data_IF_989893493110
#
_entry.id   IF_989893493110
#
_cell.length_a   1.000
_cell.length_b   1.000
_cell.length_c   1.000
_cell.angle_alpha   90.00
_cell.angle_beta   90.00
_cell.angle_gamma   90.00
#
_symmetry.space_group_name_H-M   'P 1'
#
loop_
_entity.id
_entity.type
_entity.pdbx_description
1 polymer ?
#
# COMPACT_ATOMS: atom_id res chain seq x y z
N UNK A 1 -1.21 16.89 -35.18
CA UNK A 1 -2.99 16.73 -34.45
C UNK A 1 -2.96 15.46 -33.82
N UNK A 2 -2.80 14.35 -33.72
CA UNK A 2 -3.06 13.00 -33.50
C UNK A 2 -2.63 13.18 -31.71
N UNK A 3 -1.28 13.97 -31.50
CA UNK A 3 -0.77 13.92 -30.10
C UNK A 3 -1.17 15.04 -29.37
N UNK A 4 -2.04 15.86 -29.65
CA UNK A 4 -2.83 16.97 -28.90
C UNK A 4 -4.40 16.41 -28.34
N UNK A 5 -4.57 15.49 -29.20
CA UNK A 5 -5.80 14.40 -28.69
C UNK A 5 -5.86 13.56 -27.74
N UNK A 6 -4.68 12.89 -27.78
CA UNK A 6 -4.16 12.13 -26.67
C UNK A 6 -3.81 12.42 -25.16
N UNK A 7 -3.41 13.95 -25.44
CA UNK A 7 -3.14 14.74 -24.32
C UNK A 7 -4.49 15.19 -23.75
N UNK A 8 -5.35 15.63 -24.69
CA UNK A 8 -6.80 16.36 -24.12
C UNK A 8 -7.30 15.23 -23.35
N UNK A 9 -7.74 13.75 -24.22
CA UNK A 9 -7.77 12.92 -23.68
C UNK A 9 -7.58 12.15 -22.02
N UNK A 10 -6.08 12.34 -22.11
CA UNK A 10 -5.37 11.98 -20.71
C UNK A 10 -6.16 13.02 -19.73
N UNK A 11 -6.11 13.83 -20.19
CA UNK A 11 -6.14 15.45 -19.44
C UNK A 11 -7.88 15.33 -19.01
N UNK A 12 -8.81 14.86 -19.39
CA UNK A 12 -10.06 14.86 -19.42
C UNK A 12 -10.11 13.88 -18.53
N UNK A 13 -9.51 12.58 -18.95
CA UNK A 13 -9.79 11.47 -17.91
C UNK A 13 -9.32 11.76 -16.47
N UNK A 14 -8.65 12.54 -16.08
CA UNK A 14 -7.67 12.90 -15.03
C UNK A 14 -8.30 14.01 -14.74
N UNK A 15 -9.11 14.83 -14.96
CA UNK A 15 -10.33 15.79 -14.53
C UNK A 15 -11.57 14.99 -13.95
N UNK A 16 -12.09 13.74 -14.82
CA UNK A 16 -13.15 13.15 -14.27
C UNK A 16 -13.07 12.56 -13.37
N UNK A 17 -11.48 11.73 -13.19
CA UNK A 17 -11.26 10.98 -11.95
C UNK A 17 -11.09 11.82 -10.69
N UNK A 18 -10.83 13.03 -10.73
CA UNK A 18 -10.84 13.94 -9.82
C UNK A 18 -11.70 14.58 -9.13
N UNK A 19 -12.76 15.01 -10.35
CA UNK A 19 -14.04 15.11 -9.94
C UNK A 19 -14.83 14.46 -9.41
N UNK A 20 -14.59 13.09 -9.67
CA UNK A 20 -15.91 11.52 -9.18
C UNK A 20 -14.63 11.58 -8.16
N UNK A 21 -13.87 11.66 -7.60
CA UNK A 21 -12.76 12.11 -6.15
C UNK A 21 -13.29 13.06 -5.32
N UNK A 22 -13.74 13.67 -6.18
CA UNK A 22 -14.33 15.38 -5.37
C UNK A 22 -15.61 14.92 -5.05
N UNK A 23 -16.09 14.60 -6.45
CA UNK A 23 -18.07 14.08 -5.52
C UNK A 23 -18.45 12.88 -4.35
N UNK A 24 -17.23 11.67 -4.39
CA UNK A 24 -17.42 10.81 -3.21
C UNK A 24 -17.05 11.51 -1.95
N UNK A 25 -15.86 12.39 -2.29
CA UNK A 25 -15.02 13.49 -1.09
C UNK A 25 -16.40 14.00 -0.38
N UNK A 26 -17.08 14.74 -1.56
CA UNK A 26 -18.45 15.58 -0.93
C UNK A 26 -19.27 15.23 -0.47
N UNK A 27 -19.86 13.65 -0.79
CA UNK A 27 -20.96 12.94 -0.25
C UNK A 27 -20.80 12.18 1.16
N UNK A 28 -19.55 11.97 1.64
CA UNK A 28 -19.49 11.08 2.72
C UNK A 28 -19.77 9.54 2.30
N UNK A 29 -19.81 9.09 1.48
CA UNK A 29 -20.55 7.81 0.65
C UNK A 29 -19.14 7.47 0.01
N UNK A 30 -19.04 6.66 0.49
CA UNK A 30 -18.51 5.41 -0.33
C UNK A 30 -20.01 4.81 -0.42
N UNK A 31 -20.18 4.77 -1.93
CA UNK A 31 -21.50 3.84 -1.63
C UNK A 31 -20.32 2.32 -1.53
N UNK A 32 -20.89 1.79 -0.86
CA UNK A 32 -20.10 0.27 -0.62
C UNK A 32 -20.02 -0.28 -1.70
N UNK A 33 -18.75 -0.71 -2.36
CA UNK A 33 -18.70 -1.56 -3.95
C UNK A 33 -19.19 -3.34 -3.71
N UNK A 34 -19.37 -3.35 -1.98
CA UNK A 34 -19.92 -4.57 -1.76
C UNK A 34 -21.29 -4.81 -1.31
N UNK A 35 -21.88 -5.47 -1.05
CA UNK A 35 -23.86 -5.52 -0.52
C UNK A 35 -23.26 -6.63 0.73
N UNK A 36 -22.51 -7.40 0.91
CA UNK A 36 -21.87 -8.20 2.40
C UNK A 36 -20.51 -8.57 2.15
N UNK A 37 -20.14 -8.94 3.45
CA UNK A 37 -19.13 -9.61 3.55
C UNK A 37 -18.20 -10.66 2.39
N UNK A 38 -19.07 -11.69 2.10
CA UNK A 38 -19.05 -12.70 0.98
C UNK A 38 -18.84 -12.27 -0.50
N UNK A 39 -19.51 -11.24 -0.66
CA UNK A 39 -19.04 -10.45 -2.24
C UNK A 39 -17.18 -9.65 -1.99
N UNK A 40 -17.26 -9.00 -0.66
CA UNK A 40 -16.11 -8.49 -0.47
C UNK A 40 -15.08 -9.69 -0.57
N UNK A 41 -15.47 -10.93 0.22
CA UNK A 41 -14.41 -12.06 0.53
C UNK A 41 -14.24 -12.36 -1.19
N UNK A 42 -15.45 -12.65 -2.25
CA UNK A 42 -15.12 -13.19 -3.50
C UNK A 42 -14.21 -12.05 -4.09
N UNK A 43 -14.32 -11.01 -4.15
CA UNK A 43 -13.67 -9.70 -4.70
C UNK A 43 -11.99 -9.56 -4.58
N UNK A 44 -11.94 -10.01 -2.73
CA UNK A 44 -10.43 -10.31 -2.50
C UNK A 44 -9.94 -11.63 -2.96
N UNK A 45 -10.54 -12.69 -3.14
CA UNK A 45 -9.88 -13.98 -3.65
C UNK A 45 -9.39 -13.81 -4.92
N UNK A 46 -10.51 -12.92 -5.87
CA UNK A 46 -10.10 -12.66 -7.25
C UNK A 46 -9.04 -11.79 -7.56
N UNK A 47 -8.50 -11.53 -6.41
CA UNK A 47 -7.36 -9.81 -6.15
C UNK A 47 -6.07 -10.63 -6.37
N UNK A 48 -5.87 -12.16 -5.54
CA UNK A 48 -5.02 -12.83 -5.20
C UNK A 48 -4.10 -12.52 -4.36
N UNK A 49 -4.47 -11.36 -3.64
CA UNK A 49 -3.52 -10.26 -2.29
C UNK A 49 -3.90 -11.10 -0.93
N UNK A 50 -5.17 -11.26 -1.02
CA UNK A 50 -5.98 -11.66 0.09
C UNK A 50 -5.99 -12.71 0.73
N UNK A 51 -5.79 -13.81 -0.03
CA UNK A 51 -5.85 -15.55 -0.41
C UNK A 51 -4.85 -15.96 0.89
N UNK A 52 -3.32 -15.19 1.03
CA UNK A 52 -2.72 -15.82 2.07
C UNK A 52 -2.30 -15.22 3.32
N UNK A 53 -3.65 -14.74 3.60
CA UNK A 53 -4.09 -13.76 5.02
C UNK A 53 -4.88 -14.58 5.90
N UNK A 54 -5.17 -14.91 6.93
CA UNK A 54 -6.08 -15.31 7.76
C UNK A 54 -7.88 -14.48 7.75
N UNK A 55 -8.54 -14.92 7.89
CA UNK A 55 -9.94 -14.45 7.97
C UNK A 55 -10.35 -13.48 9.00
N UNK A 56 -9.62 -13.64 9.91
CA UNK A 56 -9.90 -12.65 11.38
C UNK A 56 -9.37 -10.99 10.36
N UNK A 57 -8.18 -11.18 9.90
CA UNK A 57 -7.96 -9.75 9.37
C UNK A 57 -8.62 -9.24 8.33
N UNK A 58 -8.84 -10.22 7.13
CA UNK A 58 -10.00 -9.81 6.17
C UNK A 58 -11.52 -9.58 6.62
N UNK A 59 -11.46 -10.29 7.51
CA UNK A 59 -13.12 -9.63 8.42
C UNK A 59 -12.68 -8.01 8.94
N UNK A 60 -11.72 -8.04 9.88
CA UNK A 60 -11.66 -6.74 10.39
C UNK A 60 -11.26 -5.40 9.06
N UNK A 61 -10.93 -5.78 8.12
CA UNK A 61 -11.02 -5.31 6.88
C UNK A 61 -12.04 -5.00 6.44
N UNK A 62 -13.05 -5.49 5.78
CA UNK A 62 -14.61 -5.10 5.42
C UNK A 62 -14.94 -4.31 7.26
N UNK A 63 -15.25 -4.71 8.03
CA UNK A 63 -15.65 -3.85 9.34
C UNK A 63 -15.31 -2.35 9.31
N UNK A 64 -13.91 -2.32 9.04
CA UNK A 64 -13.50 -1.05 9.51
C UNK A 64 -13.45 -0.35 8.03
N UNK A 65 -13.45 -0.64 6.82
CA UNK A 65 -13.28 0.15 5.61
C UNK A 65 -14.53 0.05 5.31
N UNK A 66 -15.89 -0.51 5.06
CA UNK A 66 -17.15 -0.59 4.19
C UNK A 66 -18.18 -0.13 5.67
N UNK A 67 -18.14 -0.71 6.58
CA UNK A 67 -19.47 -0.80 7.66
C UNK A 67 -19.09 0.31 8.48
N UNK A 68 -17.98 1.17 8.57
CA UNK A 68 -17.52 1.89 9.55
C UNK A 68 -17.43 3.60 8.49
N UNK A 69 -18.14 4.86 8.63
CA UNK A 69 -17.99 6.26 8.10
C UNK A 69 -16.29 6.85 8.47
N UNK A 70 -15.88 6.44 7.33
CA UNK A 70 -14.09 6.47 7.25
C UNK A 70 -13.55 7.89 6.83
N UNK A 71 -13.52 8.17 8.00
CA UNK A 71 -13.01 10.03 7.73
C UNK A 71 -11.95 9.98 6.59
N UNK A 72 -11.99 10.35 5.65
CA UNK A 72 -11.40 10.66 4.27
C UNK A 72 -9.99 10.80 4.47
N UNK A 73 -9.66 11.30 6.03
CA UNK A 73 -8.46 11.53 6.85
C UNK A 73 -8.04 10.50 7.58
N UNK A 74 -7.96 9.29 7.03
CA UNK A 74 -7.93 7.70 8.11
C UNK A 74 -6.30 8.14 8.21
N UNK A 75 -6.27 8.46 9.39
CA UNK A 75 -4.87 8.71 9.63
C UNK A 75 -3.58 7.88 8.73
N UNK A 76 -2.54 9.05 8.59
CA UNK A 76 -1.73 8.23 8.12
C UNK A 76 -0.76 7.45 9.57
N UNK A 77 -0.85 6.13 8.62
CA UNK A 77 0.09 5.12 9.70
C UNK A 77 1.19 5.24 9.84
N UNK A 78 1.94 5.52 10.63
CA UNK A 78 3.51 5.57 10.73
C UNK A 78 4.16 4.77 11.74
N UNK A 79 4.76 3.98 11.51
CA UNK A 79 5.41 3.26 12.87
C UNK A 79 7.17 3.27 12.77
N UNK A 80 7.60 2.11 13.80
CA UNK A 80 9.31 2.06 13.48
C UNK A 80 8.81 0.42 13.12
N UNK A 81 9.49 0.18 11.89
CA UNK A 81 9.55 -0.95 11.36
C UNK A 81 11.17 -1.39 10.88
N UNK A 82 11.19 -2.74 10.74
CA UNK A 82 12.51 -3.46 10.14
C UNK A 82 12.21 -3.74 9.05
N UNK A 83 12.91 -3.71 8.08
CA UNK A 83 12.99 -4.02 6.62
C UNK A 83 14.40 -4.68 5.88
N UNK A 84 13.79 -5.66 4.83
CA UNK A 84 15.32 -6.09 4.24
C UNK A 84 15.85 -5.59 3.31
N UNK A 85 17.00 -5.11 3.18
CA UNK A 85 17.61 -4.23 2.13
C UNK A 85 17.37 -4.92 0.95
N UNK A 86 17.62 -4.37 -0.28
CA UNK A 86 17.16 -4.91 -2.36
C UNK A 86 18.52 -5.22 -2.56
N UNK A 87 19.84 -4.92 -2.53
CA UNK A 87 20.76 -5.70 -3.36
C UNK A 87 21.50 -6.29 -2.11
N UNK A 88 21.51 -6.22 -1.22
CA UNK A 88 22.46 -6.49 0.25
C UNK A 88 21.38 -6.61 0.96
N UNK A 89 20.81 -7.74 1.43
CA UNK A 89 20.07 -8.20 1.89
C UNK A 89 20.03 -7.98 3.98
N UNK A 90 20.91 -7.23 4.37
CA UNK A 90 20.80 -6.68 5.70
C UNK A 90 19.52 -6.03 5.55
N UNK A 91 19.09 -5.94 7.45
CA UNK A 91 17.73 -5.22 7.86
C UNK A 91 18.59 -4.47 8.26
N UNK A 92 17.54 -3.48 8.29
CA UNK A 92 17.43 -2.04 8.63
C UNK A 92 16.11 -1.26 9.36
N UNK A 93 16.13 -0.60 11.05
CA UNK A 93 15.10 -0.46 11.23
C UNK A 93 15.05 1.36 10.58
N UNK A 94 13.65 1.15 10.17
CA UNK A 94 13.02 2.79 9.47
C UNK A 94 11.81 3.19 10.26
N UNK A 95 11.85 4.23 10.27
CA UNK A 95 10.27 5.16 10.46
C UNK A 95 9.51 4.89 8.81
N UNK A 96 8.64 4.45 9.21
CA UNK A 96 7.66 4.12 8.19
C UNK A 96 6.33 4.91 8.30
N UNK A 97 5.66 5.56 6.90
CA UNK A 97 4.40 6.50 6.74
C UNK A 97 4.11 5.92 5.62
N UNK A 98 2.61 5.36 5.68
CA UNK A 98 1.48 5.44 4.75
C UNK A 98 1.01 6.49 4.61
N UNK A 99 1.07 7.59 3.97
CA UNK A 99 0.30 8.23 3.02
C UNK A 99 -0.50 8.32 1.74
N UNK A 100 -0.77 9.21 0.95
CA UNK A 100 -1.29 9.64 -0.48
C UNK A 100 -1.14 8.13 -1.26
N UNK A 101 -1.40 7.29 -0.80
CA UNK A 101 -1.39 5.89 -1.95
C UNK A 101 0.33 5.50 -2.02
N UNK A 102 1.32 5.85 -0.79
CA UNK A 102 2.12 5.69 -1.18
C UNK A 102 3.22 5.34 0.25
N UNK A 103 4.51 4.48 0.35
CA UNK A 103 4.79 4.31 1.89
C UNK A 103 5.83 5.14 1.93
N UNK A 104 6.55 5.87 2.16
CA UNK A 104 7.28 6.50 2.90
C UNK A 104 8.23 5.98 3.86
N UNK A 105 9.47 5.82 3.79
CA UNK A 105 10.52 5.45 4.74
C UNK A 105 11.80 6.42 5.25
N UNK A 106 11.59 6.41 6.59
CA UNK A 106 13.06 7.52 7.24
C UNK A 106 13.95 6.83 7.89
N UNK A 107 15.46 7.50 7.90
CA UNK A 107 16.49 7.19 8.93
C UNK A 107 15.41 6.58 10.56
N UNK A 108 15.09 8.11 10.34
CA UNK A 108 14.19 8.30 12.17
C UNK A 108 13.51 9.31 11.59
N UNK A 109 12.51 9.45 12.76
CA UNK A 109 11.31 10.24 13.09
C UNK A 109 11.46 11.58 12.78
N UNK A 110 12.61 12.32 13.04
CA UNK A 110 12.92 13.53 13.22
C UNK A 110 13.87 13.79 11.84
N UNK A 111 13.75 12.76 10.94
CA UNK A 111 14.11 13.07 9.78
C UNK A 111 13.27 13.86 8.98
N UNK A 112 13.70 14.81 8.10
CA UNK A 112 13.11 15.76 7.37
C UNK A 112 12.92 15.40 6.38
N UNK A 113 13.57 14.28 5.43
CA UNK A 113 13.63 14.07 4.29
C UNK A 113 13.41 12.20 4.01
N UNK A 114 12.58 11.79 3.39
CA UNK A 114 12.63 9.97 2.93
C UNK A 114 13.87 9.68 2.55
N UNK A 115 14.13 8.22 2.84
CA UNK A 115 15.05 7.29 2.43
C UNK A 115 14.85 7.21 1.09
N UNK A 116 13.41 6.97 0.76
CA UNK A 116 12.59 6.44 0.06
C UNK A 116 11.00 5.99 0.35
N UNK A 117 10.66 6.08 -1.00
CA UNK A 117 9.36 5.67 -1.31
C UNK A 117 9.11 4.29 -1.89
N UNK A 118 7.72 3.71 -1.34
CA UNK A 118 7.37 2.61 -2.09
C UNK A 118 5.81 3.06 -2.72
N UNK A 119 5.58 3.02 -4.08
CA UNK A 119 4.36 3.35 -4.70
C UNK A 119 3.23 2.49 -4.68
N UNK A 120 1.80 2.52 -4.04
CA UNK A 120 1.52 1.01 -3.95
C UNK A 120 0.49 1.25 -5.87
N UNK A 121 0.58 2.26 -6.03
CA UNK A 121 -0.19 2.15 -7.49
C UNK A 121 0.42 0.60 -8.24
N UNK A 122 -0.41 -0.84 -8.62
CA UNK A 122 -0.31 -2.09 -8.99
C UNK A 122 0.96 -2.97 -7.68
N UNK A 123 0.66 -2.62 -6.93
CA UNK A 123 1.05 -3.58 -5.65
C UNK A 123 0.21 -4.57 -5.87
N UNK A 124 1.16 -5.86 -5.05
CA UNK A 124 0.06 -7.13 -4.08
C UNK A 124 1.32 -6.88 -2.83
N UNK A 125 0.10 -7.40 -2.01
CA UNK A 125 0.65 -7.85 -0.55
C UNK A 125 0.88 -9.14 -0.52
N UNK A 126 1.37 -9.40 0.34
CA UNK A 126 2.11 -11.38 0.87
C UNK A 126 2.10 -11.39 2.43
N UNK A 127 1.84 -12.86 2.62
CA UNK A 127 2.15 -13.24 3.99
C UNK A 127 4.09 -13.56 4.03
N UNK A 128 4.69 -12.85 5.30
CA UNK A 128 6.63 -12.96 4.63
C UNK A 128 6.35 -14.48 5.64
N UNK A 129 7.38 -15.45 5.04
CA UNK A 129 7.84 -16.74 4.67
C UNK A 129 8.39 -16.60 6.71
N UNK A 130 7.73 -16.81 7.90
CA UNK A 130 8.45 -16.49 9.01
C UNK A 130 9.58 -18.23 8.91
N UNK A 131 10.70 -18.08 8.57
CA UNK A 131 11.50 -18.96 8.72
C UNK A 131 11.41 -19.37 10.24
N UNK A 132 11.52 -20.86 10.79
CA UNK A 132 10.69 -22.06 11.86
C UNK A 132 11.70 -21.10 13.01
N UNK A 133 12.81 -20.75 12.64
CA UNK A 133 13.91 -19.93 13.72
C UNK A 133 14.32 -18.20 13.74
N UNK A 134 13.61 -17.87 12.92
CA UNK A 134 13.51 -16.48 13.04
C UNK A 134 13.11 -15.75 14.57
N UNK A 135 13.80 -14.65 14.79
CA UNK A 135 13.56 -13.84 16.43
C UNK A 135 13.03 -12.99 15.26
N UNK A 136 12.83 -12.13 14.53
CA UNK A 136 12.16 -11.30 13.28
C UNK A 136 10.68 -11.36 13.08
N UNK A 137 10.28 -11.26 14.42
CA UNK A 137 8.79 -10.85 14.24
C UNK A 137 7.76 -11.21 13.28
N UNK A 138 6.66 -10.39 13.04
CA UNK A 138 5.46 -10.38 12.28
C UNK A 138 6.11 -9.86 10.76
N UNK A 139 5.61 -10.66 10.10
CA UNK A 139 6.49 -10.03 8.50
C UNK A 139 5.54 -10.38 7.22
N UNK A 140 5.50 -9.30 6.15
CA UNK A 140 4.80 -9.33 5.43
C UNK A 140 5.96 -9.06 4.15
N UNK A 141 5.41 -9.08 2.74
CA UNK A 141 6.12 -8.91 1.92
C UNK A 141 4.99 -7.97 1.34
N UNK A 142 5.57 -6.30 0.31
CA UNK A 142 5.06 -5.97 -0.98
C UNK A 142 6.06 -6.51 -2.25
N UNK A 143 4.97 -6.60 -3.04
CA UNK A 143 5.59 -7.15 -4.18
C UNK A 143 4.77 -6.10 -5.27
N UNK A 144 5.51 -5.68 -6.70
CA UNK A 144 5.13 -5.35 -7.80
C UNK A 144 4.00 -6.49 -8.86
N UNK A 145 2.98 -5.65 -9.12
CA UNK A 145 2.28 -6.51 -9.91
C UNK A 145 2.68 -6.54 -11.64
N UNK A 146 2.75 -7.44 -12.26
CA UNK A 146 3.00 -7.50 -13.83
C UNK A 146 4.41 -7.72 -13.94
N UNK A 147 4.98 -7.70 -15.24
CA UNK A 147 6.90 -7.40 -15.64
C UNK A 147 7.54 -7.04 -14.94
N UNK A 148 7.39 -6.25 -14.04
CA UNK A 148 8.49 -4.77 -14.03
C UNK A 148 9.42 -5.61 -12.63
N UNK A 149 10.49 -5.97 -12.78
CA UNK A 149 11.38 -6.22 -11.92
C UNK A 149 11.85 -6.18 -10.53
N UNK A 150 11.65 -4.60 -10.35
CA UNK A 150 12.24 -3.64 -9.67
C UNK A 150 11.16 -2.60 -9.30
N UNK A 151 10.95 -1.77 -8.20
CA UNK A 151 10.01 -0.92 -7.83
C UNK A 151 10.62 -0.07 -6.34
N UNK A 152 9.49 1.25 -6.05
CA UNK A 152 10.55 2.61 -5.31
C UNK A 152 11.36 2.91 -5.68
N UNK A 153 11.67 4.12 -5.18
CA UNK A 153 12.92 5.14 -5.17
C UNK A 153 13.51 5.13 -3.64
N UNK A 154 15.24 5.54 -3.93
CA UNK A 154 15.89 5.96 -3.20
C UNK A 154 16.76 7.06 -2.96
N UNK A 155 16.52 7.53 -2.05
CA UNK A 155 17.44 9.34 -2.53
C UNK A 155 18.92 8.23 -1.80
N UNK A 156 19.75 9.21 -2.58
CA UNK A 156 21.36 9.02 -2.43
C UNK A 156 21.95 9.68 -1.43
N UNK A 157 23.28 10.24 -1.35
CA UNK A 157 23.18 11.37 -0.33
C UNK A 157 23.94 12.46 -1.10
N UNK A 158 24.41 12.49 -2.40
CA UNK A 158 24.31 13.23 -3.62
C UNK A 158 23.56 13.74 -4.56
N UNK A 159 22.77 13.64 -4.40
CA UNK A 159 21.24 14.44 -5.24
C UNK A 159 20.60 13.50 -6.61
N UNK A 160 19.51 13.92 -7.03
CA UNK A 160 18.52 13.17 -7.41
C UNK A 160 18.20 11.36 -7.38
N UNK A 161 16.83 11.63 -6.77
CA UNK A 161 16.42 10.30 -6.51
C UNK A 161 16.38 9.61 -7.89
N UNK A 162 16.80 7.78 -7.22
CA UNK A 162 16.89 6.80 -8.41
C UNK A 162 15.93 5.57 -8.17
N UNK A 163 15.23 4.74 -9.45
CA UNK A 163 14.93 3.59 -8.75
C UNK A 163 15.55 2.86 -8.02
N UNK A 164 15.04 2.14 -7.34
CA UNK A 164 15.43 1.46 -5.88
C UNK A 164 15.93 -0.24 -6.74
N UNK A 165 16.55 -0.91 -6.29
CA UNK A 165 17.00 -2.03 -6.15
C UNK A 165 16.21 -3.39 -5.66
N UNK A 166 14.91 -2.68 -5.35
CA UNK A 166 13.94 -3.93 -4.78
C UNK A 166 13.00 -4.74 -5.60
N UNK A 167 13.33 -5.69 -6.10
CA UNK A 167 12.36 -6.67 -6.33
C UNK A 167 11.07 -6.93 -5.80
N UNK A 168 11.23 -6.92 -4.12
CA UNK A 168 10.21 -6.99 -3.66
C UNK A 168 10.77 -6.15 -1.82
N UNK A 169 9.61 -5.74 -1.09
CA UNK A 169 9.45 -5.26 -0.02
C UNK A 169 9.46 -5.88 1.19
N UNK A 170 10.63 -6.98 1.90
CA UNK A 170 10.05 -7.80 3.00
C UNK A 170 10.51 -6.87 4.32
N UNK A 171 9.10 -6.85 4.91
CA UNK A 171 8.60 -5.87 5.88
C UNK A 171 8.74 -6.57 7.21
N UNK A 172 9.12 -6.22 8.04
CA UNK A 172 8.99 -7.31 9.62
C UNK A 172 8.37 -6.15 10.50
N UNK A 173 6.72 -6.13 11.36
CA UNK A 173 6.87 -5.79 12.60
C UNK A 173 6.87 -6.43 13.76
N UNK A 174 7.00 -5.30 14.77
CA UNK A 174 7.20 -6.13 16.23
C UNK A 174 6.66 -6.54 17.21
N UNK A 175 5.39 -6.40 16.61
CA UNK A 175 3.66 -6.94 17.16
C UNK A 175 2.69 -7.35 16.34
N UNK A 176 2.14 -8.62 16.74
CA UNK A 176 0.87 -8.90 15.42
C UNK A 176 0.11 -8.21 15.57
N UNK A 177 -0.31 -6.77 16.14
CA UNK A 177 -1.35 -5.78 16.48
C UNK A 177 -0.44 -4.68 15.12
N UNK A 178 0.16 -4.36 15.24
CA UNK A 178 1.15 -3.78 14.22
C UNK A 178 1.07 -4.27 13.14
N UNK A 179 1.16 -5.23 12.94
CA UNK A 179 1.69 -6.17 11.63
C UNK A 179 0.35 -6.45 10.91
N UNK A 180 -0.92 -6.01 11.75
CA UNK A 180 -2.37 -6.48 11.29
C UNK A 180 -2.81 -4.75 11.01
N UNK A 181 -2.47 -4.19 11.11
CA UNK A 181 -2.79 -2.68 11.36
C UNK A 181 -1.78 -2.42 10.06
N UNK A 182 -0.72 -2.64 9.73
CA UNK A 182 -0.03 -2.45 8.25
C UNK A 182 -0.77 -3.15 7.15
N UNK A 183 -1.06 -4.46 7.18
CA UNK A 183 -1.56 -5.35 6.38
C UNK A 183 -3.01 -4.55 5.87
N UNK A 184 -3.64 -4.51 7.32
CA UNK A 184 -5.11 -3.82 6.65
C UNK A 184 -4.78 -2.54 5.48
N UNK A 185 -4.51 -1.24 6.10
CA UNK A 185 -4.06 -0.51 5.41
C UNK A 185 -3.55 -0.76 4.05
N UNK A 186 -2.49 -1.79 3.84
CA UNK A 186 -2.45 -1.95 2.48
C UNK A 186 -3.21 -2.49 1.24
N UNK A 187 -3.99 -3.49 2.40
CA UNK A 187 -5.28 -4.55 1.54
C UNK A 187 -6.06 -3.04 1.19
N UNK A 188 -6.31 -2.39 2.06
CA UNK A 188 -7.27 -0.96 1.80
C UNK A 188 -7.39 -0.11 0.54
N UNK A 189 -5.62 -0.01 0.66
CA UNK A 189 -5.47 0.89 -1.14
C UNK A 189 -5.16 -0.06 -2.35
N UNK A 190 -4.83 -1.07 -1.90
CA UNK A 190 -5.14 -1.67 -3.38
C UNK A 190 -6.46 -2.46 -3.48
N UNK A 191 -7.35 -2.71 -2.65
CA UNK A 191 -8.75 -2.63 -2.59
C UNK A 191 -9.48 -1.54 -3.41
N UNK A 192 -9.36 -0.75 -2.80
CA UNK A 192 -9.93 0.81 -3.48
C UNK A 192 -9.11 1.00 -4.92
N UNK A 193 -8.38 0.91 -5.03
CA UNK A 193 -7.14 1.08 -6.28
C UNK A 193 -8.07 0.35 -7.65
N UNK A 194 -8.69 -0.67 -7.08
CA UNK A 194 -8.84 -1.39 -8.01
C UNK A 194 -10.71 -1.73 -8.27
N UNK A 195 -11.57 -1.34 -7.52
CA UNK A 195 -12.63 -0.84 -7.49
C UNK A 195 -12.72 0.21 -8.49
N UNK A 196 -12.28 1.40 -8.12
CA UNK A 196 -12.48 2.61 -8.48
C UNK A 196 -11.50 3.08 -10.18
N UNK A 197 -10.99 2.03 -10.63
CA UNK A 197 -10.25 2.35 -11.91
C UNK A 197 -10.93 1.99 -13.08
#
# INVERSE_FOLDING_TARGET
MIMTVVIIVKIIENVTKIAYKLSIIKSNSYADPFTNYEEYIHFCKNVETSTQFPQDILKKCYEDLFLKPVPFFASDLNSILIKQGGKIKTWKKRWFVFTNECIYYYQTINAKHPLGIIPLSGIEVKKGKQPPKSKKGYQFLIVKTGNEEKFGYKKKKSKKSKRGNHKNYLISASSKEEYQEWVKHLLRSIILSKCFK
#
